data_IF_381956762706
#
_entry.id   IF_381956762706
#
_cell.length_a   1.000
_cell.length_b   1.000
_cell.length_c   1.000
_cell.angle_alpha   90.00
_cell.angle_beta   90.00
_cell.angle_gamma   90.00
#
_symmetry.space_group_name_H-M   'P 1'
#
loop_
_entity.id
_entity.type
_entity.pdbx_description
1 polymer ?
#
# COMPACT_ATOMS: atom_id res chain seq x y z
N UNK A 1 -18.86 14.63 -6.18
CA UNK A 1 -18.83 13.44 -4.99
C UNK A 1 -19.63 12.73 -5.54
N UNK A 2 -21.12 12.34 -5.75
CA UNK A 2 -21.56 11.81 -6.29
C UNK A 2 -21.15 10.38 -7.76
N UNK A 3 -21.10 11.26 -8.35
CA UNK A 3 -20.28 9.92 -9.52
C UNK A 3 -18.83 9.40 -9.36
N UNK A 4 -17.98 9.79 -8.19
CA UNK A 4 -16.63 9.12 -7.64
C UNK A 4 -17.50 8.23 -6.99
N UNK A 5 -18.28 8.16 -6.20
CA UNK A 5 -19.29 6.91 -5.56
C UNK A 5 -19.89 5.79 -6.51
N UNK A 6 -20.26 6.21 -7.77
CA UNK A 6 -20.56 5.53 -8.43
C UNK A 6 -19.69 4.76 -9.15
N UNK A 7 -18.51 5.04 -9.79
CA UNK A 7 -17.45 4.79 -9.83
C UNK A 7 -16.43 3.93 -9.26
N UNK A 8 -16.42 4.25 -7.66
CA UNK A 8 -16.07 2.40 -6.90
C UNK A 8 -16.65 1.88 -6.48
N UNK A 9 -18.57 1.80 -6.92
CA UNK A 9 -19.59 0.75 -6.75
C UNK A 9 -19.16 -0.08 -7.99
N UNK A 10 -18.93 0.45 -9.21
CA UNK A 10 -19.22 -0.10 -10.36
C UNK A 10 -17.85 -0.65 -10.46
N UNK A 11 -16.78 -0.28 -9.95
CA UNK A 11 -14.93 -1.24 -9.96
C UNK A 11 -15.15 -2.35 -9.23
N UNK A 12 -15.83 -1.88 -7.74
CA UNK A 12 -16.25 -3.34 -6.78
C UNK A 12 -17.01 -4.18 -7.53
N UNK A 13 -18.25 -4.29 -8.59
CA UNK A 13 -18.94 -4.82 -8.87
C UNK A 13 -18.12 -5.74 -10.02
N UNK A 14 -16.90 -4.93 -10.76
CA UNK A 14 -16.79 -5.45 -11.97
C UNK A 14 -15.24 -6.83 -11.45
N UNK A 15 -15.25 -6.25 -9.89
CA UNK A 15 -13.67 -6.81 -9.41
C UNK A 15 -14.23 -8.51 -9.20
N UNK A 16 -15.36 -8.54 -8.44
CA UNK A 16 -16.85 -9.18 -8.18
C UNK A 16 -16.96 -10.42 -9.10
N UNK A 17 -17.56 -10.08 -10.34
CA UNK A 17 -17.85 -10.44 -11.40
C UNK A 17 -16.23 -11.39 -12.41
N UNK A 18 -15.38 -10.47 -12.19
CA UNK A 18 -14.09 -11.23 -12.35
C UNK A 18 -13.68 -12.10 -11.45
N UNK A 19 -13.87 -12.28 -10.62
CA UNK A 19 -13.58 -13.42 -9.59
C UNK A 19 -14.75 -14.40 -9.78
N UNK A 20 -16.34 -14.20 -9.68
CA UNK A 20 -16.78 -15.44 -10.28
C UNK A 20 -16.21 -15.90 -11.78
N UNK A 21 -15.61 -15.11 -12.50
CA UNK A 21 -15.39 -15.90 -14.23
C UNK A 21 -13.94 -16.71 -13.90
N UNK A 22 -13.36 -16.41 -12.75
CA UNK A 22 -11.94 -17.06 -12.46
C UNK A 22 -12.51 -18.06 -11.71
N UNK A 23 -13.03 -18.17 -10.59
CA UNK A 23 -13.20 -19.51 -9.81
C UNK A 23 -14.29 -20.49 -10.69
N UNK A 24 -15.17 -19.98 -11.86
CA UNK A 24 -15.81 -20.66 -12.60
C UNK A 24 -14.72 -21.74 -13.95
N UNK A 25 -13.48 -20.74 -13.90
CA UNK A 25 -12.58 -21.90 -14.95
C UNK A 25 -11.27 -22.83 -13.47
N UNK A 26 -11.77 -22.69 -12.45
CA UNK A 26 -11.01 -23.24 -11.62
C UNK A 26 -10.07 -22.76 -11.09
N UNK A 27 -9.56 -21.23 -10.98
CA UNK A 27 -8.71 -20.47 -11.06
C UNK A 27 -8.64 -19.64 -9.53
N UNK A 28 -9.75 -19.86 -8.74
CA UNK A 28 -10.21 -19.24 -7.50
C UNK A 28 -11.50 -19.93 -6.93
N UNK A 29 -11.30 -19.81 -5.77
CA UNK A 29 -12.19 -20.33 -4.93
C UNK A 29 -13.63 -19.82 -4.42
N UNK A 30 -14.67 -20.55 -5.08
CA UNK A 30 -15.78 -19.94 -4.78
C UNK A 30 -16.38 -19.24 -3.49
N UNK A 31 -15.75 -19.70 -2.14
CA UNK A 31 -15.67 -19.49 -0.71
C UNK A 31 -15.27 -18.47 -0.38
N UNK A 32 -14.20 -18.05 -1.42
CA UNK A 32 -13.82 -16.85 -0.91
C UNK A 32 -14.41 -15.36 -1.80
N UNK A 33 -15.19 -15.62 -2.42
CA UNK A 33 -16.53 -14.39 -3.61
C UNK A 33 -16.90 -13.84 -2.26
N UNK A 34 -17.14 -12.58 -2.04
CA UNK A 34 -17.92 -12.16 -1.31
C UNK A 34 -18.61 -10.89 -1.91
N UNK A 35 -20.09 -11.00 -1.89
CA UNK A 35 -20.03 -9.70 -2.87
C UNK A 35 -20.02 -8.46 -1.91
N UNK A 36 -20.25 -7.26 -2.79
CA UNK A 36 -19.73 -5.73 -2.34
C UNK A 36 -20.67 -5.70 -1.07
N UNK A 37 -20.51 -4.71 -0.04
CA UNK A 37 -21.49 -4.30 0.55
C UNK A 37 -21.43 -3.05 0.74
N UNK A 38 -22.89 -2.77 0.67
CA UNK A 38 -23.15 -1.14 1.56
C UNK A 38 -22.46 -0.42 2.92
N UNK A 39 -21.61 0.29 2.83
CA UNK A 39 -21.37 1.11 4.20
C UNK A 39 -22.42 0.98 4.74
N UNK A 40 -22.51 1.32 6.56
CA UNK A 40 -23.18 1.66 7.39
C UNK A 40 -23.49 3.44 7.29
N UNK A 41 -24.79 3.33 7.64
CA UNK A 41 -25.50 4.79 6.75
C UNK A 41 -24.50 6.22 7.63
N UNK A 42 -24.09 5.84 8.81
CA UNK A 42 -22.59 6.77 9.26
C UNK A 42 -21.53 6.31 9.03
N UNK A 43 -21.10 5.69 8.28
CA UNK A 43 -19.55 5.29 8.16
C UNK A 43 -19.13 6.51 7.75
N UNK A 44 -17.40 6.23 7.55
CA UNK A 44 -16.75 7.25 6.65
C UNK A 44 -15.89 6.61 5.55
N UNK A 45 -16.55 7.27 4.47
CA UNK A 45 -15.65 6.76 3.19
C UNK A 45 -14.39 7.74 2.81
N UNK A 46 -13.67 7.33 1.65
CA UNK A 46 -12.51 7.93 0.94
C UNK A 46 -13.53 8.81 0.42
N UNK A 47 -12.69 10.07 0.51
CA UNK A 47 -12.97 10.94 -0.93
C UNK A 47 -11.48 11.51 -1.44
N UNK A 48 -12.35 10.80 -2.47
CA UNK A 48 -11.40 10.83 -3.95
C UNK A 48 -11.80 11.97 -4.76
N UNK A 49 -10.47 12.81 -4.97
CA UNK A 49 -10.62 14.29 -6.14
C UNK A 49 -9.82 14.31 -7.52
N UNK A 50 -10.43 13.58 -8.59
CA UNK A 50 -9.70 13.59 -9.69
C UNK A 50 -9.72 14.72 -10.16
N UNK A 51 -10.25 16.08 -10.36
CA UNK A 51 -10.29 17.15 -10.88
C UNK A 51 -9.59 17.88 -9.77
N UNK A 52 -8.20 18.44 -9.62
CA UNK A 52 -7.70 18.88 -8.13
C UNK A 52 -7.51 20.14 -8.96
N UNK A 53 -8.04 21.11 -7.95
CA UNK A 53 -7.47 22.54 -8.54
C UNK A 53 -6.81 23.09 -7.12
N UNK A 54 -6.26 23.78 -7.58
CA UNK A 54 -5.39 24.32 -5.67
C UNK A 54 -5.22 26.11 -6.41
N UNK A 55 -5.29 26.68 -5.08
CA UNK A 55 -5.20 28.53 -4.88
C UNK A 55 -3.58 28.57 -4.16
N UNK A 56 -3.01 28.29 -4.54
CA UNK A 56 -1.63 29.23 -3.90
C UNK A 56 -1.09 27.80 -3.13
N UNK A 57 -0.52 26.90 -3.97
CA UNK A 57 -0.30 25.49 -3.06
C UNK A 57 -1.62 24.65 -2.16
N UNK A 58 -2.98 25.62 -1.97
CA UNK A 58 -3.81 24.84 -1.12
C UNK A 58 -4.78 24.11 -1.93
N UNK A 59 -5.56 23.09 -1.19
CA UNK A 59 -6.55 22.04 -1.29
C UNK A 59 -7.43 22.76 -0.34
N UNK A 60 -8.36 23.00 -1.55
CA UNK A 60 -10.01 23.42 -0.56
C UNK A 60 -10.72 22.48 -1.33
N UNK A 61 -11.62 21.49 0.20
CA UNK A 61 -11.86 20.26 0.05
C UNK A 61 -13.19 20.89 -0.43
N UNK A 62 -13.74 19.98 -1.37
CA UNK A 62 -14.63 19.79 -2.07
C UNK A 62 -16.11 19.65 -1.11
N UNK A 63 -17.14 20.36 -1.09
CA UNK A 63 -17.82 19.97 -0.16
C UNK A 63 -19.11 20.50 -0.93
N UNK A 64 -20.46 20.45 -0.88
CA UNK A 64 -21.80 20.75 -1.34
C UNK A 64 -22.42 22.44 -1.36
N UNK A 65 -22.82 23.10 -1.78
CA UNK A 65 -23.20 24.57 -1.40
C UNK A 65 -23.63 24.65 0.15
N UNK A 66 -24.39 23.56 0.33
CA UNK A 66 -25.26 23.77 1.65
C UNK A 66 -24.53 23.76 2.64
N UNK A 67 -23.43 22.93 2.65
CA UNK A 67 -22.74 22.93 3.70
C UNK A 67 -21.71 24.20 3.65
N UNK A 68 -21.31 24.53 2.65
CA UNK A 68 -20.57 25.80 2.80
C UNK A 68 -21.13 26.98 3.20
N UNK A 69 -22.23 27.22 3.34
CA UNK A 69 -23.46 28.34 4.29
C UNK A 69 -23.11 28.23 5.75
N UNK A 70 -22.80 26.99 6.27
CA UNK A 70 -22.53 26.58 7.92
C UNK A 70 -21.49 26.02 8.24
N UNK A 71 -20.69 26.26 7.74
CA UNK A 71 -19.28 25.34 7.64
C UNK A 71 -17.77 26.15 7.22
N UNK A 72 -16.90 26.55 8.05
CA UNK A 72 -15.68 26.69 7.48
C UNK A 72 -15.31 25.83 6.22
N UNK A 73 -14.57 26.37 5.45
CA UNK A 73 -13.52 25.82 4.39
C UNK A 73 -12.65 24.86 4.86
N UNK A 74 -12.56 23.72 4.76
CA UNK A 74 -11.15 22.93 5.08
C UNK A 74 -10.14 22.80 4.28
N UNK A 75 -9.12 23.74 4.26
CA UNK A 75 -7.80 24.17 3.68
C UNK A 75 -6.41 22.83 3.96
N UNK A 76 -5.93 22.49 3.29
CA UNK A 76 -4.92 21.62 3.16
C UNK A 76 -4.37 22.21 1.84
N UNK A 77 -2.84 22.29 2.75
CA UNK A 77 -1.69 22.57 2.21
C UNK A 77 -0.89 21.66 1.78
N UNK A 78 -0.71 21.89 0.31
CA UNK A 78 0.17 20.62 -0.51
C UNK A 78 1.77 20.51 0.33
N UNK A 79 1.87 18.98 0.43
CA UNK A 79 3.20 19.07 0.54
C UNK A 79 4.38 19.98 -0.39
N UNK A 80 5.75 20.26 0.17
CA UNK A 80 6.99 20.88 -0.40
C UNK A 80 6.99 19.96 -1.38
N UNK A 81 7.24 18.63 -1.45
CA UNK A 81 7.86 17.78 -2.43
C UNK A 81 6.67 17.29 -3.26
N UNK A 82 5.84 17.89 -3.84
CA UNK A 82 4.93 17.99 -4.71
C UNK A 82 4.17 19.21 -5.21
N UNK A 83 5.72 20.49 -5.02
CA UNK A 83 5.09 21.72 -5.32
C UNK A 83 5.84 21.63 -7.38
N UNK A 84 5.11 21.88 -8.10
CA UNK A 84 5.27 22.05 -9.28
C UNK A 84 4.72 20.84 -10.27
N UNK A 85 4.50 19.42 -9.60
CA UNK A 85 4.21 18.02 -10.10
C UNK A 85 2.72 18.42 -10.12
N UNK A 86 2.08 17.96 -11.67
CA UNK A 86 1.06 17.89 -12.19
C UNK A 86 0.08 16.83 -11.29
N UNK A 87 -0.62 16.96 -10.67
CA UNK A 87 -1.36 16.00 -9.59
C UNK A 87 -2.79 15.55 -10.30
N UNK A 88 -2.98 14.33 -10.48
CA UNK A 88 -3.85 13.51 -11.08
C UNK A 88 -5.32 13.40 -9.88
N UNK A 89 -4.88 13.01 -8.67
CA UNK A 89 -5.56 12.42 -8.06
C UNK A 89 -5.17 12.63 -6.66
N UNK A 90 -6.14 13.08 -5.58
CA UNK A 90 -5.84 13.28 -4.06
C UNK A 90 -7.10 12.75 -3.79
N UNK A 91 -7.06 11.43 -2.60
CA UNK A 91 -7.33 10.53 -1.68
C UNK A 91 -7.46 11.05 -0.23
N UNK A 92 -8.64 11.37 0.29
CA UNK A 92 -8.33 11.30 1.76
C UNK A 92 -9.24 10.51 2.70
N UNK A 93 -8.49 9.55 2.85
CA UNK A 93 -8.88 8.38 3.77
C UNK A 93 -9.04 8.68 4.87
N UNK A 94 -10.30 8.41 5.91
CA UNK A 94 -10.31 7.84 6.92
C UNK A 94 -9.81 6.78 7.60
N UNK A 95 -8.89 6.77 8.57
CA UNK A 95 -8.42 5.92 9.34
C UNK A 95 -9.27 6.25 11.20
N UNK A 96 -8.98 4.52 11.48
CA UNK A 96 -9.29 4.33 13.18
C UNK A 96 -10.79 5.22 13.22
N UNK A 97 -11.54 5.41 12.41
CA UNK A 97 -13.11 5.48 12.34
C UNK A 97 -13.02 7.12 12.45
N UNK A 98 -12.47 7.80 11.59
CA UNK A 98 -12.12 9.11 11.83
C UNK A 98 -11.28 9.91 12.51
N UNK A 99 -10.62 9.42 13.48
CA UNK A 99 -9.76 9.31 14.23
C UNK A 99 -8.45 10.64 13.74
N UNK A 100 -8.17 10.58 12.72
CA UNK A 100 -7.38 10.98 11.46
C UNK A 100 -7.46 10.76 9.96
N UNK A 101 -7.01 11.54 9.18
CA UNK A 101 -6.80 11.01 8.21
C UNK A 101 -5.63 10.91 7.36
N UNK A 102 -5.54 9.87 6.43
CA UNK A 102 -4.47 9.85 5.14
C UNK A 102 -4.90 10.20 4.49
N UNK A 103 -4.14 11.46 3.52
CA UNK A 103 -4.13 12.26 2.52
C UNK A 103 -2.85 11.74 1.40
N UNK A 104 -3.63 10.76 0.44
CA UNK A 104 -2.83 10.56 -0.73
C UNK A 104 -2.48 11.28 -1.84
N UNK A 105 -1.26 11.32 -2.40
CA UNK A 105 -1.21 12.16 -3.73
C UNK A 105 -0.67 11.29 -5.16
N UNK A 106 -1.61 11.40 -6.08
CA UNK A 106 -0.74 10.71 -7.42
C UNK A 106 -0.66 11.67 -7.84
N UNK A 107 0.41 11.36 -8.78
CA UNK A 107 0.95 12.60 -9.89
C UNK A 107 1.77 12.19 -10.85
N UNK A 108 1.85 12.95 -11.66
CA UNK A 108 2.75 12.74 -13.03
C UNK A 108 4.29 13.13 -12.63
N UNK A 109 4.81 11.71 -12.94
CA UNK A 109 6.28 12.09 -12.95
C UNK A 109 6.81 11.67 -14.51
N UNK A 110 8.11 12.36 -14.94
CA UNK A 110 8.37 11.91 -15.92
C UNK A 110 9.51 10.45 -15.33
N UNK A 111 9.49 9.63 -16.21
CA UNK A 111 10.25 8.79 -16.46
C UNK A 111 11.73 8.68 -16.62
N UNK A 112 12.97 8.72 -16.28
CA UNK A 112 14.07 9.17 -16.43
C UNK A 112 14.27 7.26 -16.40
N UNK A 113 14.49 7.04 -18.15
CA UNK A 113 14.87 6.17 -18.43
C UNK A 113 16.07 6.05 -18.75
N UNK A 114 17.13 4.85 -18.30
CA UNK A 114 18.86 4.99 -18.78
C UNK A 114 18.78 4.21 -19.26
N UNK A 115 19.89 3.98 -20.16
CA UNK A 115 20.21 2.96 -21.29
C UNK A 115 21.21 2.20 -20.18
N UNK A 116 21.26 1.18 -19.72
CA UNK A 116 21.67 -0.26 -19.30
C UNK A 116 22.04 -1.25 -20.00
N UNK A 117 23.15 -1.88 -20.05
CA UNK A 117 23.62 -3.07 -20.72
C UNK A 117 22.36 -4.23 -20.08
N UNK A 118 21.58 -4.84 -21.41
CA UNK A 118 20.77 -5.74 -21.14
C UNK A 118 21.44 -7.28 -20.75
N UNK A 119 22.66 -7.33 -21.08
CA UNK A 119 23.55 -8.74 -21.49
C UNK A 119 23.86 -8.73 -19.72
N UNK A 120 23.98 -7.35 -18.59
CA UNK A 120 24.53 -7.60 -17.67
C UNK A 120 23.27 -7.51 -17.06
N UNK A 121 23.10 -8.56 -16.16
CA UNK A 121 22.15 -9.54 -15.50
C UNK A 121 22.32 -9.59 -13.90
N UNK A 122 21.56 -9.63 -13.27
CA UNK A 122 21.54 -9.77 -11.10
C UNK A 122 20.24 -10.60 -11.29
N UNK A 123 20.25 -12.23 -11.03
CA UNK A 123 19.74 -12.85 -10.15
C UNK A 123 19.10 -12.36 -9.07
N UNK A 124 18.05 -12.57 -8.41
CA UNK A 124 17.88 -12.26 -6.70
C UNK A 124 16.96 -13.53 -6.56
N UNK A 125 17.26 -13.79 -5.16
CA UNK A 125 16.44 -15.00 -4.98
C UNK A 125 16.15 -14.49 -3.68
N UNK A 126 14.67 -14.66 -3.23
CA UNK A 126 14.04 -14.21 -2.12
C UNK A 126 13.82 -15.28 -1.09
N UNK A 127 14.01 -14.65 0.07
CA UNK A 127 14.46 -15.66 1.43
C UNK A 127 13.43 -14.92 2.64
N UNK A 128 13.74 -15.56 3.53
CA UNK A 128 13.53 -15.24 5.12
C UNK A 128 14.43 -14.67 6.09
N UNK A 129 15.52 -15.34 6.11
CA UNK A 129 16.33 -14.82 6.99
C UNK A 129 17.52 -14.27 5.90
N UNK A 130 18.07 -14.06 4.97
CA UNK A 130 18.03 -13.56 3.74
C UNK A 130 16.99 -13.01 2.95
N UNK A 131 16.71 -11.58 3.13
CA UNK A 131 15.56 -10.99 2.61
C UNK A 131 16.11 -11.06 0.70
N UNK A 132 17.21 -11.05 0.30
CA UNK A 132 17.55 -11.07 -1.04
C UNK A 132 19.08 -12.00 -1.03
N UNK A 133 19.19 -12.47 -1.77
CA UNK A 133 20.42 -13.09 -2.49
C UNK A 133 20.72 -12.95 -3.95
N UNK A 134 21.65 -11.69 -3.99
CA UNK A 134 21.73 -11.41 -5.37
C UNK A 134 23.18 -11.73 -5.86
N UNK A 135 23.22 -12.28 -7.42
CA UNK A 135 24.02 -12.90 -7.90
C UNK A 135 24.39 -12.56 -8.84
N UNK A 136 25.71 -11.70 -9.73
CA UNK A 136 25.53 -11.38 -11.25
C UNK A 136 25.54 -12.45 -12.05
N UNK A 137 25.63 -11.96 -13.20
CA UNK A 137 26.19 -13.19 -14.40
C UNK A 137 27.95 -12.89 -14.25
N UNK A 138 28.71 -11.52 -14.19
CA UNK A 138 29.51 -11.80 -13.73
C UNK A 138 30.61 -12.58 -12.47
N UNK A 139 29.49 -12.93 -11.62
CA UNK A 139 29.89 -13.77 -10.43
C UNK A 139 29.86 -12.28 -8.99
N UNK A 140 29.45 -11.68 -9.42
CA UNK A 140 29.79 -10.82 -8.41
C UNK A 140 28.46 -11.06 -7.51
N UNK A 141 28.38 -10.86 -6.20
CA UNK A 141 26.70 -11.89 -4.87
C UNK A 141 27.47 -10.71 -3.53
N UNK A 142 25.58 -10.21 -3.14
CA UNK A 142 25.75 -9.65 -2.31
C UNK A 142 24.62 -10.43 -1.49
N UNK A 143 24.24 -9.95 -0.18
CA UNK A 143 23.21 -10.34 0.64
C UNK A 143 22.61 -9.15 1.09
N UNK A 144 21.35 -9.03 0.92
CA UNK A 144 20.42 -8.24 2.23
C UNK A 144 19.92 -9.19 3.39
N UNK A 145 20.10 -8.80 4.63
CA UNK A 145 19.64 -9.25 5.67
C UNK A 145 17.70 -9.36 5.41
N UNK A 146 17.32 -10.30 6.61
CA UNK A 146 15.84 -10.80 6.50
C UNK A 146 15.92 -10.75 7.77
N UNK A 147 16.75 -11.18 9.01
CA UNK A 147 16.35 -11.24 10.17
C UNK A 147 15.64 -10.01 10.95
N UNK A 148 15.86 -9.08 10.80
CA UNK A 148 15.32 -7.63 10.57
C UNK A 148 13.75 -7.73 11.03
N UNK A 149 13.58 -7.94 9.88
CA UNK A 149 12.06 -8.12 9.23
C UNK A 149 11.41 -9.08 10.05
N UNK A 150 12.14 -10.39 10.34
CA UNK A 150 11.38 -11.78 10.94
C UNK A 150 11.64 -10.95 12.61
N UNK A 151 12.45 -9.95 12.91
CA UNK A 151 12.51 -9.64 14.43
C UNK A 151 11.34 -9.04 14.91
N UNK A 152 11.32 -8.06 13.79
CA UNK A 152 9.81 -6.96 13.51
C UNK A 152 8.45 -7.80 14.05
N UNK A 153 8.54 -8.72 12.82
CA UNK A 153 7.43 -9.55 12.70
C UNK A 153 7.19 -10.38 14.29
N UNK A 154 7.85 -11.14 14.50
CA UNK A 154 8.19 -11.62 16.15
C UNK A 154 7.56 -10.67 17.02
N UNK A 155 8.49 -9.99 17.38
CA UNK A 155 8.02 -8.47 18.59
C UNK A 155 6.32 -8.35 18.21
N UNK A 156 5.65 -8.10 17.58
CA UNK A 156 4.62 -7.89 16.66
C UNK A 156 3.46 -9.16 17.30
N UNK A 157 3.55 -9.95 16.95
CA UNK A 157 2.92 -11.57 17.21
C UNK A 157 3.30 -11.85 18.43
N UNK A 158 4.60 -11.46 19.21
CA UNK A 158 4.40 -11.78 20.82
C UNK A 158 3.23 -10.58 21.47
N UNK A 159 3.12 -9.28 20.82
CA UNK A 159 2.52 -8.48 21.96
C UNK A 159 1.09 -8.28 21.21
N UNK A 160 0.83 -8.54 19.88
CA UNK A 160 -0.54 -8.84 19.50
C UNK A 160 -1.04 -10.46 20.19
N UNK A 161 -0.54 -11.17 20.40
CA UNK A 161 -1.21 -12.49 21.05
C UNK A 161 -1.72 -11.96 22.54
N UNK A 162 -0.29 -11.36 23.43
CA UNK A 162 -1.05 -10.70 24.93
C UNK A 162 -2.29 -9.91 24.39
N UNK A 163 -2.58 -9.22 23.59
CA UNK A 163 -3.64 -8.29 23.67
C UNK A 163 -4.68 -9.15 23.52
N UNK A 164 -4.59 -9.86 21.91
CA UNK A 164 -5.68 -10.69 22.47
C UNK A 164 -6.05 -11.61 23.11
N UNK A 165 -5.17 -11.83 23.89
CA UNK A 165 -5.72 -12.73 25.42
C UNK A 165 -6.80 -11.85 26.26
N UNK A 166 -6.41 -10.51 26.38
CA UNK A 166 -6.36 -9.25 26.94
C UNK A 166 -7.87 -9.29 26.41
N UNK A 167 -7.74 -8.91 25.50
CA UNK A 167 -9.16 -8.35 24.42
C UNK A 167 -10.41 -9.65 24.74
N UNK A 168 -10.03 -11.03 24.77
CA UNK A 168 -11.37 -12.05 24.61
C UNK A 168 -11.63 -12.33 25.98
N UNK A 169 -10.31 -12.09 27.08
CA UNK A 169 -11.21 -11.81 28.12
C UNK A 169 -12.32 -10.92 28.86
N UNK A 170 -12.14 -9.84 27.94
CA UNK A 170 -13.36 -9.05 28.24
C UNK A 170 -14.30 -8.91 27.10
N UNK A 171 -14.37 -10.28 26.57
CA UNK A 171 -15.82 -9.98 25.62
C UNK A 171 -15.63 -9.41 24.31
N UNK A 172 -14.47 -8.42 23.52
CA UNK A 172 -14.22 -7.82 23.21
C UNK A 172 -14.55 -8.05 22.08
N UNK A 173 -15.34 -7.99 21.06
CA UNK A 173 -15.40 -8.69 19.66
C UNK A 173 -14.53 -7.85 18.64
N UNK A 174 -14.31 -6.71 18.31
CA UNK A 174 -13.91 -5.58 17.90
C UNK A 174 -12.27 -5.77 17.82
N UNK A 175 -11.35 -5.39 16.90
CA UNK A 175 -10.33 -5.45 17.16
C UNK A 175 -9.91 -3.75 17.82
N UNK A 176 -9.27 -3.52 18.53
CA UNK A 176 -8.94 -2.80 19.90
C UNK A 176 -8.07 -2.00 18.98
N UNK A 177 -7.72 -0.63 19.59
CA UNK A 177 -6.93 0.58 19.06
C UNK A 177 -5.64 0.58 19.21
N UNK A 178 -5.16 -0.30 20.38
CA UNK A 178 -3.65 -0.79 20.92
C UNK A 178 -3.69 -1.54 19.70
N UNK A 179 -4.11 -2.40 19.65
CA UNK A 179 -4.06 -3.87 18.54
C UNK A 179 -3.44 -2.59 16.84
N UNK A 180 -4.70 -1.83 16.53
CA UNK A 180 -4.61 -1.20 15.47
C UNK A 180 -2.93 -0.20 15.22
N UNK A 181 -2.36 0.23 16.45
CA UNK A 181 -1.55 1.03 16.50
C UNK A 181 -0.25 0.18 16.64
N UNK A 182 -0.22 -1.08 16.91
CA UNK A 182 1.32 -1.89 17.07
C UNK A 182 1.18 -2.18 15.46
N UNK A 183 -0.61 -2.97 14.86
CA UNK A 183 -0.25 -2.93 13.43
C UNK A 183 0.48 -1.98 12.52
N UNK A 184 0.31 -0.86 12.82
CA UNK A 184 0.52 0.13 11.79
C UNK A 184 2.12 0.24 12.04
N UNK A 185 2.84 0.13 13.20
CA UNK A 185 4.02 0.65 13.75
C UNK A 185 4.99 -0.82 12.79
N UNK A 186 4.19 -2.09 12.84
CA UNK A 186 4.97 -2.97 11.85
C UNK A 186 4.93 -2.78 11.04
N UNK A 187 3.80 -2.51 10.24
CA UNK A 187 3.76 -2.69 8.79
C UNK A 187 4.58 -0.93 8.27
N UNK A 188 4.39 0.02 8.81
CA UNK A 188 5.39 1.37 8.53
C UNK A 188 7.45 0.51 8.57
N UNK A 189 7.62 -0.02 9.36
CA UNK A 189 8.77 -0.69 9.76
C UNK A 189 9.54 -1.49 8.73
N UNK A 190 8.15 -2.44 8.20
CA UNK A 190 8.62 -3.06 7.09
C UNK A 190 8.35 -2.49 5.71
N UNK A 191 7.58 -1.98 5.61
CA UNK A 191 7.40 -1.06 4.27
C UNK A 191 8.49 -0.70 4.27
N UNK A 192 9.25 0.55 5.13
CA UNK A 192 10.67 1.42 5.60
C UNK A 192 11.84 0.06 4.61
N UNK A 193 12.17 -0.77 5.61
CA UNK A 193 12.69 -1.50 5.46
C UNK A 193 12.75 -2.24 3.52
N UNK A 194 11.80 -2.97 3.38
CA UNK A 194 11.54 -3.15 1.81
C UNK A 194 11.84 -1.82 0.85
N UNK A 195 11.51 -0.86 1.33
CA UNK A 195 11.85 0.29 0.13
C UNK A 195 13.10 0.63 0.29
N UNK A 196 13.42 0.43 1.45
CA UNK A 196 15.48 0.57 1.19
C UNK A 196 16.25 -0.57 0.54
N UNK A 197 15.83 -1.69 0.81
CA UNK A 197 16.23 -2.91 0.46
C UNK A 197 15.96 -2.45 -1.80
N UNK A 198 14.97 -2.27 -1.42
CA UNK A 198 14.60 -2.35 -3.55
C UNK A 198 15.71 -1.09 -3.51
N UNK A 199 15.75 -0.18 -2.74
CA UNK A 199 16.93 1.00 -3.50
C UNK A 199 18.13 0.85 -3.38
N UNK A 200 18.74 -0.28 -2.33
CA UNK A 200 19.80 -0.63 -2.39
C UNK A 200 20.11 -1.42 -3.96
N UNK A 201 19.13 -2.69 -4.33
CA UNK A 201 19.18 -3.37 -5.23
C UNK A 201 19.32 -2.45 -6.58
N UNK A 202 18.54 -1.07 -6.88
CA UNK A 202 18.15 -0.60 -8.14
C UNK A 202 19.69 0.37 -8.00
N UNK A 203 20.39 0.72 -7.00
CA UNK A 203 21.20 1.54 -6.97
C UNK A 203 22.61 0.56 -7.43
N UNK A 204 22.62 -0.33 -6.92
CA UNK A 204 23.54 -1.54 -7.43
C UNK A 204 23.95 -1.76 -8.90
N UNK A 205 22.48 -1.68 -9.36
CA UNK A 205 22.41 -2.02 -10.94
C UNK A 205 22.33 -0.89 -11.41
N UNK A 206 22.61 0.19 -11.28
CA UNK A 206 22.57 1.58 -11.81
C UNK A 206 23.81 1.85 -11.83
N UNK A 207 24.66 1.80 -10.60
CA UNK A 207 25.92 1.32 -10.55
C UNK A 207 26.73 0.64 -11.10
N UNK A 208 26.67 -0.51 -11.87
CA UNK A 208 27.02 -1.75 -12.53
C UNK A 208 26.34 -2.19 -13.80
N UNK A 209 25.79 -1.26 -13.94
CA UNK A 209 25.40 -0.72 -15.92
C UNK A 209 24.58 -2.43 -15.79
N UNK A 210 24.01 -2.48 -15.15
CA UNK A 210 22.46 -4.08 -14.89
C UNK A 210 21.83 -3.33 -15.78
N UNK A 211 20.86 -4.15 -16.76
CA UNK A 211 20.09 -4.15 -17.46
C UNK A 211 18.45 -4.83 -16.89
N UNK A 212 19.02 -5.84 -16.91
CA UNK A 212 17.98 -7.08 -16.52
C UNK A 212 17.84 -7.03 -15.09
N UNK A 213 16.81 -7.50 -14.64
CA UNK A 213 16.77 -8.23 -13.30
C UNK A 213 15.83 -9.25 -13.51
N UNK A 214 16.07 -10.54 -12.56
CA UNK A 214 16.08 -11.73 -12.89
C UNK A 214 15.39 -12.11 -11.31
N UNK A 215 14.14 -12.01 -10.98
CA UNK A 215 13.84 -12.79 -9.76
C UNK A 215 12.79 -13.79 -9.69
N UNK A 216 13.48 -14.86 -8.58
CA UNK A 216 13.52 -16.07 -8.58
C UNK A 216 11.89 -16.12 -8.10
N UNK A 217 11.31 -16.78 -8.45
CA UNK A 217 9.81 -16.77 -8.35
C UNK A 217 9.29 -18.34 -8.09
N UNK A 218 9.14 -18.83 -6.77
CA UNK A 218 8.45 -19.89 -5.89
C UNK A 218 7.45 -19.87 -5.83
N UNK A 219 6.19 -20.57 -6.69
CA UNK A 219 4.55 -21.31 -6.51
C UNK A 219 4.43 -21.38 -5.22
N UNK A 220 5.35 -21.80 -4.10
CA UNK A 220 4.96 -21.99 -2.76
C UNK A 220 5.17 -20.92 -1.49
N UNK A 221 5.70 -19.96 -2.53
CA UNK A 221 6.01 -18.66 -0.99
C UNK A 221 5.64 -18.48 0.36
N UNK A 222 3.91 -19.12 -0.02
CA UNK A 222 2.90 -18.54 1.08
C UNK A 222 2.53 -19.80 1.67
N UNK A 223 2.76 -21.50 1.16
CA UNK A 223 2.34 -22.80 1.54
C UNK A 223 2.98 -23.03 2.65
N UNK A 224 4.38 -22.88 2.86
CA UNK A 224 4.65 -23.56 4.14
C UNK A 224 5.91 -22.84 4.97
N UNK A 225 5.04 -22.12 5.79
CA UNK A 225 5.80 -21.09 6.56
C UNK A 225 4.62 -20.64 8.16
#
# INVERSE_FOLDING_TARGET
MAQQILKEADGSFKSFFGLLKLAKNGQYNFKDIKLPKYLAKDGFTTLVIGFVRLKDDILIVPYSNSFKKTHQEVKIKLPPVLKGKKIKEIRIIPKQHSRYFEIQYTYEVEEVQRELNKENALGIDLGINNLCTCVTNTGASFIIDGRKLKSINQYYNKINAKLQSIKDKQKIKRTTLRQKRIARKRNNRINDYLSKAARIIINYCLNNDIGKLVLGCNEDFQRNL
#
